data_IF_354512657182
#
_entry.id   IF_354512657182
#
_cell.length_a   1.000
_cell.length_b   1.000
_cell.length_c   1.000
_cell.angle_alpha   90.00
_cell.angle_beta   90.00
_cell.angle_gamma   90.00
#
_symmetry.space_group_name_H-M   'P 1'
#
loop_
_entity.id
_entity.type
_entity.pdbx_description
1 polymer ?
#
# COMPACT_ATOMS: atom_id res chain seq x y z
N UNK A 1 -11.93 -3.25 10.60
CA UNK A 1 -10.49 -4.18 10.40
C UNK A 1 -9.57 -4.11 11.50
N UNK A 2 -8.45 -3.31 11.82
CA UNK A 2 -7.40 -3.55 12.50
C UNK A 2 -7.83 -3.18 13.94
N UNK A 3 -9.36 -2.42 14.29
CA UNK A 3 -10.11 -2.83 15.82
C UNK A 3 -10.26 -4.12 16.25
N UNK A 4 -10.22 -5.13 14.36
CA UNK A 4 -10.48 -6.62 15.13
C UNK A 4 -9.44 -7.34 15.11
N UNK A 5 -8.32 -6.57 15.26
CA UNK A 5 -7.14 -7.43 14.96
C UNK A 5 -6.27 -7.37 16.01
N UNK A 6 -6.73 -7.05 17.12
CA UNK A 6 -5.77 -6.47 18.60
C UNK A 6 -5.41 -7.18 18.97
N UNK A 7 -5.93 -8.88 19.09
CA UNK A 7 -5.42 -9.85 20.06
C UNK A 7 -4.46 -10.86 19.14
N UNK A 8 -4.30 -10.62 17.64
CA UNK A 8 -3.51 -11.21 16.84
C UNK A 8 -1.86 -10.52 16.97
N UNK A 9 -1.06 -11.40 17.52
CA UNK A 9 0.02 -10.76 17.79
C UNK A 9 1.29 -9.70 16.58
N UNK A 10 0.78 -10.51 15.55
CA UNK A 10 1.21 -9.88 14.03
C UNK A 10 0.44 -10.11 12.67
N UNK A 11 0.04 -9.11 12.27
CA UNK A 11 -0.01 -9.15 11.21
C UNK A 11 0.22 -7.85 9.93
N UNK A 12 -0.19 -8.65 8.77
CA UNK A 12 0.04 -7.67 7.35
C UNK A 12 -1.07 -7.59 6.78
N UNK A 13 -1.15 -5.97 6.40
CA UNK A 13 -2.70 -5.68 5.58
C UNK A 13 -2.27 -5.12 4.11
N UNK A 14 -2.33 -6.05 3.35
CA UNK A 14 -1.57 -5.83 1.55
C UNK A 14 -3.14 -5.26 1.04
N UNK A 15 -2.72 -4.39 0.31
CA UNK A 15 -3.69 -3.74 -0.93
C UNK A 15 -3.90 -4.54 -1.73
N UNK A 16 -4.55 -5.51 -1.68
CA UNK A 16 -4.54 -6.21 -2.45
C UNK A 16 -5.60 -6.26 -3.88
N UNK A 17 -6.20 -5.39 -3.85
CA UNK A 17 -6.90 -4.73 -5.42
C UNK A 17 -7.89 -3.50 -4.99
N UNK A 18 -8.54 -2.73 -5.86
CA UNK A 18 -9.07 -1.53 -5.96
C UNK A 18 -9.86 -1.51 -6.84
N UNK A 19 -11.12 -0.71 -6.34
CA UNK A 19 -12.50 -0.15 -7.96
C UNK A 19 -12.94 0.90 -7.63
N UNK A 20 -13.67 1.36 -8.92
CA UNK A 20 -14.27 2.50 -8.18
C UNK A 20 -15.76 1.85 -9.32
N UNK A 21 -17.04 2.28 -9.13
CA UNK A 21 -18.04 1.94 -9.37
C UNK A 21 -18.93 3.72 -9.32
N UNK A 22 -20.15 3.75 -10.20
CA UNK A 22 -20.69 4.52 -10.38
C UNK A 22 -20.34 5.10 -11.52
N UNK A 23 -21.56 5.97 -12.54
CA UNK A 23 -21.12 6.53 -13.45
C UNK A 23 -21.30 8.27 -13.07
N UNK A 24 -22.42 8.74 -12.23
CA UNK A 24 -22.45 9.96 -11.61
C UNK A 24 -22.45 10.64 -10.22
N UNK A 25 -22.87 9.49 -9.12
CA UNK A 25 -21.60 9.49 -8.15
C UNK A 25 -20.84 8.08 -8.15
N UNK A 26 -19.20 8.52 -7.72
CA UNK A 26 -18.31 7.46 -7.76
C UNK A 26 -17.89 6.52 -6.14
N UNK A 27 -18.28 5.56 -6.21
CA UNK A 27 -18.06 4.71 -5.21
C UNK A 27 -16.50 3.91 -5.17
N UNK A 28 -15.85 4.35 -4.01
CA UNK A 28 -14.80 3.89 -4.19
C UNK A 28 -14.66 2.22 -2.97
N UNK A 29 -13.92 1.24 -3.55
CA UNK A 29 -13.77 0.16 -3.34
C UNK A 29 -12.26 -0.61 -3.44
N UNK A 30 -11.76 -1.04 -1.67
CA UNK A 30 -10.59 -1.44 -1.80
C UNK A 30 -11.17 -3.00 -1.52
N UNK A 31 -9.96 -4.02 -1.40
CA UNK A 31 -9.86 -5.45 -1.46
C UNK A 31 -8.21 -5.52 -0.68
N UNK A 32 -8.37 -6.10 0.71
CA UNK A 32 -7.18 -6.51 1.32
C UNK A 32 -6.46 -8.14 1.52
N UNK A 33 -5.39 -8.04 1.82
CA UNK A 33 -5.18 -9.37 1.91
C UNK A 33 -4.72 -9.39 2.88
N UNK A 34 -5.04 -10.04 3.73
CA UNK A 34 -4.41 -10.35 5.24
C UNK A 34 -3.58 -11.38 5.71
N UNK A 35 -2.49 -11.08 6.29
CA UNK A 35 -1.27 -12.53 6.58
C UNK A 35 -1.49 -11.83 8.44
N UNK A 36 -1.76 -13.39 8.84
CA UNK A 36 -1.78 -12.85 10.35
C UNK A 36 -0.84 -14.16 11.05
N UNK A 37 -0.22 -14.26 11.28
CA UNK A 37 0.41 -14.74 12.33
C UNK A 37 0.25 -15.09 13.89
N UNK A 38 -0.46 -16.26 14.34
CA UNK A 38 -1.24 -16.38 15.53
C UNK A 38 -0.70 -16.87 16.53
N UNK A 39 0.20 -17.59 16.11
CA UNK A 39 1.38 -18.10 17.55
C UNK A 39 2.34 -18.44 16.16
N UNK A 40 3.69 -19.10 16.77
CA UNK A 40 5.16 -18.83 15.81
C UNK A 40 4.58 -20.32 14.91
N UNK A 41 4.99 -19.18 13.44
CA UNK A 41 4.85 -20.52 12.73
C UNK A 41 3.41 -20.56 12.07
N UNK A 42 2.49 -20.13 13.07
CA UNK A 42 0.84 -20.55 12.07
C UNK A 42 0.59 -19.22 11.68
N UNK A 43 0.38 -19.64 10.34
CA UNK A 43 0.38 -18.06 9.40
C UNK A 43 -1.08 -18.65 8.63
N UNK A 44 -2.23 -17.80 8.77
CA UNK A 44 -2.92 -17.83 8.24
C UNK A 44 -2.99 -16.25 7.28
N UNK A 45 -3.57 -16.66 6.01
CA UNK A 45 -4.09 -15.60 4.98
C UNK A 45 -5.68 -15.93 4.47
N UNK A 46 -5.74 -14.57 4.57
CA UNK A 46 -6.99 -14.51 4.16
C UNK A 46 -7.52 -12.99 3.31
N UNK A 47 -8.08 -13.28 2.24
CA UNK A 47 -8.72 -12.43 1.30
C UNK A 47 -9.89 -11.69 1.16
N UNK A 48 -9.92 -10.33 1.73
CA UNK A 48 -11.18 -9.91 2.30
C UNK A 48 -12.52 -9.97 1.19
N UNK A 49 -13.80 -9.53 1.34
CA UNK A 49 -14.97 -8.82 0.49
C UNK A 49 -14.33 -7.47 0.07
N UNK A 50 -14.58 -6.90 -0.68
CA UNK A 50 -14.46 -5.44 -1.19
C UNK A 50 -15.34 -4.76 0.23
N UNK A 51 -14.47 -3.85 0.08
CA UNK A 51 -14.77 -2.77 1.57
C UNK A 51 -14.67 -1.60 0.88
N UNK A 52 -16.15 -0.99 0.67
CA UNK A 52 -16.33 0.61 0.73
C UNK A 52 -15.55 1.64 1.24
N UNK A 53 -15.09 2.72 1.02
CA UNK A 53 -13.76 3.27 1.46
C UNK A 53 -14.18 4.86 1.62
N UNK A 54 -13.93 5.91 1.99
CA UNK A 54 -14.38 6.98 1.34
C UNK A 54 -13.01 7.54 0.46
N UNK A 55 -13.29 8.90 -0.48
CA UNK A 55 -12.46 8.58 -1.74
C UNK A 55 -11.41 9.38 -1.48
N UNK A 56 -10.72 10.30 0.12
CA UNK A 56 -9.80 10.93 0.25
C UNK A 56 -8.81 9.30 0.79
N UNK A 57 -9.69 7.98 1.52
CA UNK A 57 -8.84 7.25 1.72
C UNK A 57 -8.10 6.59 0.42
N UNK A 58 -9.36 6.33 -0.40
CA UNK A 58 -8.63 5.54 -1.83
C UNK A 58 -7.91 6.31 -2.37
N UNK A 59 -8.18 7.80 -2.25
CA UNK A 59 -6.83 8.88 -3.19
C UNK A 59 -5.28 8.37 -2.59
N UNK A 60 -5.46 8.50 -1.24
CA UNK A 60 -4.02 8.30 -0.67
C UNK A 60 -3.68 7.31 -0.94
N UNK A 61 -4.11 6.25 -1.05
CA UNK A 61 -3.77 4.96 -1.38
C UNK A 61 -3.73 4.37 -2.70
N UNK A 62 -4.12 4.93 -3.51
CA UNK A 62 -4.19 4.74 -5.09
C UNK A 62 -3.03 4.15 -5.34
N UNK A 63 -1.99 5.00 -5.05
CA UNK A 63 -0.35 4.21 -5.60
C UNK A 63 0.22 3.42 -5.20
N UNK A 64 -0.99 2.66 -3.74
CA UNK A 64 -0.24 2.04 -3.13
C UNK A 64 -0.64 0.38 -2.76
N UNK A 65 -1.37 -0.15 -4.59
CA UNK A 65 -1.51 -1.19 -4.53
C UNK A 65 -0.52 -2.27 -4.99
N UNK A 66 -0.88 -3.38 -4.00
CA UNK A 66 -0.06 -4.32 -3.77
C UNK A 66 1.01 -4.30 -2.86
N UNK A 67 0.70 -2.88 -2.35
CA UNK A 67 1.46 -2.59 -0.86
C UNK A 67 0.95 -3.17 0.17
N UNK A 68 2.24 -3.58 1.44
CA UNK A 68 1.26 -3.43 3.01
C UNK A 68 1.07 -2.18 3.07
N UNK A 69 -0.15 -1.93 3.53
CA UNK A 69 -0.66 0.31 4.65
C UNK A 69 -0.82 -0.60 5.19
N UNK A 70 -1.13 -1.47 5.86
CA UNK A 70 -1.06 -1.40 7.67
C UNK A 70 -0.08 -2.49 8.30
N UNK A 71 0.88 -2.52 9.21
CA UNK A 71 1.29 -3.87 9.69
C UNK A 71 1.39 -3.74 11.24
N UNK A 72 1.15 -4.64 12.01
CA UNK A 72 1.29 -5.33 13.72
C UNK A 72 2.77 -6.08 13.49
N UNK A 73 4.33 -5.66 14.07
CA UNK A 73 5.04 -6.70 14.64
C UNK A 73 4.48 -7.08 16.12
N UNK A 74 5.73 -8.31 16.28
CA UNK A 74 5.63 -8.58 17.78
C UNK A 74 5.77 -7.76 19.05
N UNK A 75 6.11 -6.91 18.76
CA UNK A 75 6.55 -5.88 19.57
C UNK A 75 5.08 -5.03 19.90
N UNK A 76 3.92 -4.82 19.09
CA UNK A 76 2.68 -4.48 19.64
C UNK A 76 2.81 -2.91 18.21
N UNK A 77 3.80 -2.91 17.80
CA UNK A 77 4.02 -1.49 17.05
C UNK A 77 3.09 -1.55 16.14
N UNK A 78 1.87 -0.60 15.32
CA UNK A 78 1.13 -0.89 14.08
C UNK A 78 1.95 0.04 13.16
N UNK A 79 2.35 -0.12 12.40
CA UNK A 79 2.51 0.79 11.30
C UNK A 79 1.52 1.09 10.10
N UNK A 80 1.44 1.80 9.90
CA UNK A 80 0.31 2.64 9.24
C UNK A 80 0.69 2.68 7.30
N UNK A 81 2.19 2.92 7.71
CA UNK A 81 2.80 3.60 6.45
C UNK A 81 3.23 2.41 5.51
N UNK A 82 3.05 2.96 4.26
CA UNK A 82 3.10 1.90 2.98
C UNK A 82 4.04 1.02 2.17
N UNK A 83 4.65 0.24 2.68
CA UNK A 83 5.92 -0.44 2.08
C UNK A 83 5.62 -1.65 1.42
N UNK A 84 6.65 -2.79 0.77
CA UNK A 84 6.66 -3.81 0.31
C UNK A 84 6.17 -5.03 1.53
N UNK A 85 5.40 -5.56 0.62
CA UNK A 85 5.11 -6.87 1.57
C UNK A 85 6.26 -7.59 2.23
N UNK A 86 5.72 -7.61 3.82
CA UNK A 86 6.87 -8.12 4.59
C UNK A 86 8.15 -7.11 4.75
N UNK A 87 8.26 -6.04 4.75
CA UNK A 87 9.61 -4.92 5.04
C UNK A 87 8.95 -4.71 6.29
N UNK A 88 8.20 -4.35 7.10
CA UNK A 88 8.15 -3.90 8.07
C UNK A 88 8.56 -4.95 9.18
N UNK A 89 8.13 -6.12 9.33
CA UNK A 89 7.61 -7.28 10.22
C UNK A 89 8.67 -8.36 10.11
N UNK A 90 8.79 -9.07 9.24
CA UNK A 90 9.53 -10.49 8.58
C UNK A 90 10.99 -10.46 7.36
N UNK A 91 10.88 -9.31 6.79
CA UNK A 91 12.09 -9.49 6.13
C UNK A 91 13.16 -8.53 6.67
N UNK A 92 14.59 -9.20 6.95
CA UNK A 92 15.71 -8.43 7.54
C UNK A 92 15.72 -9.01 9.33
N UNK A 93 14.73 -9.72 9.75
CA UNK A 93 14.34 -10.50 11.02
C UNK A 93 15.10 -11.68 11.55
N UNK A 94 16.20 -11.89 11.97
CA UNK A 94 17.09 -12.86 11.82
C UNK A 94 15.88 -14.25 12.51
N UNK A 95 14.92 -14.21 13.36
CA UNK A 95 14.18 -15.14 13.39
C UNK A 95 13.43 -15.78 12.38
N UNK A 96 13.18 -15.52 11.07
CA UNK A 96 12.12 -15.91 9.82
C UNK A 96 13.18 -16.12 8.80
N UNK A 97 14.46 -15.66 8.88
CA UNK A 97 15.70 -15.97 8.04
C UNK A 97 16.53 -15.61 7.68
N UNK A 98 17.56 -14.97 6.91
CA UNK A 98 18.83 -14.30 6.60
C UNK A 98 18.90 -14.25 5.37
N UNK A 99 19.87 -13.03 5.03
CA UNK A 99 20.58 -12.67 3.99
C UNK A 99 21.85 -14.04 3.26
N UNK A 100 21.42 -14.30 2.01
CA UNK A 100 22.01 -15.21 1.24
C UNK A 100 23.09 -14.21 0.27
N UNK A 101 24.11 -14.42 0.03
CA UNK A 101 24.59 -13.95 -1.09
C UNK A 101 25.12 -15.20 -2.11
N UNK A 102 24.32 -14.46 -3.52
CA UNK A 102 24.69 -15.63 -4.66
C UNK A 102 25.43 -14.51 -5.59
N UNK A 103 26.28 -14.82 -6.00
CA UNK A 103 26.93 -14.09 -7.44
C UNK A 103 26.78 -12.51 -7.15
N UNK A 104 27.26 -12.29 -5.96
CA UNK A 104 27.41 -10.70 -5.76
C UNK A 104 26.63 -9.72 -4.99
N UNK A 105 25.51 -10.52 -5.59
CA UNK A 105 24.00 -10.09 -5.00
C UNK A 105 23.66 -10.57 -3.82
N UNK A 106 23.42 -9.99 -2.93
CA UNK A 106 22.06 -10.25 -1.37
C UNK A 106 20.94 -9.73 -1.46
N UNK A 107 20.26 -11.50 -1.18
CA UNK A 107 18.73 -11.34 -0.99
C UNK A 107 18.50 -12.29 0.15
N UNK A 108 17.30 -11.74 0.64
CA UNK A 108 16.76 -12.42 1.46
C UNK A 108 16.20 -13.57 1.68
N UNK A 109 16.27 -14.85 1.90
CA UNK A 109 15.76 -16.27 1.83
C UNK A 109 15.77 -16.49 3.67
N UNK A 110 13.88 -16.85 3.55
CA UNK A 110 13.20 -17.50 4.84
C UNK A 110 13.40 -18.73 5.02
N UNK A 111 13.74 -19.24 6.52
CA UNK A 111 13.54 -20.45 6.82
C UNK A 111 13.07 -21.83 6.35
N UNK A 112 13.22 -22.78 6.35
CA UNK A 112 11.92 -23.97 5.84
C UNK A 112 10.85 -23.37 6.22
N UNK A 113 10.48 -23.38 7.96
CA UNK A 113 9.36 -23.21 8.32
C UNK A 113 8.49 -21.92 8.11
N UNK A 114 9.40 -21.10 7.66
CA UNK A 114 8.48 -20.02 6.86
C UNK A 114 8.69 -19.65 5.69
N UNK A 115 9.16 -20.84 4.77
CA UNK A 115 9.15 -21.08 3.04
C UNK A 115 8.07 -20.03 2.30
N UNK A 116 7.13 -21.12 2.69
CA UNK A 116 5.64 -20.43 2.09
C UNK A 116 5.06 -18.91 2.28
N UNK A 117 6.02 -17.80 3.43
CA UNK A 117 5.94 -16.35 3.12
C UNK A 117 6.61 -15.86 1.66
N UNK A 118 7.65 -16.42 1.23
CA UNK A 118 8.46 -16.95 -0.28
C UNK A 118 7.26 -16.09 -1.39
N UNK A 119 6.28 -17.23 -0.97
CA UNK A 119 5.28 -17.16 -1.69
C UNK A 119 4.45 -16.10 -1.52
N UNK A 120 3.74 -16.16 -0.68
CA UNK A 120 2.67 -15.18 -0.07
C UNK A 120 3.01 -13.50 -0.44
N UNK A 121 4.50 -13.02 -0.12
CA UNK A 121 5.29 -11.77 -0.70
C UNK A 121 5.77 -12.06 -1.86
N UNK A 122 5.22 -12.79 -2.97
CA UNK A 122 5.95 -13.12 -3.91
C UNK A 122 7.25 -12.95 -4.50
N UNK A 123 7.94 -13.36 -3.27
CA UNK A 123 9.68 -13.01 -3.70
C UNK A 123 9.85 -13.99 -4.20
N UNK A 124 9.77 -15.44 -4.74
CA UNK A 124 10.11 -16.28 -5.85
C UNK A 124 10.45 -15.34 -7.32
N UNK A 125 9.44 -14.60 -7.68
CA UNK A 125 9.64 -13.61 -8.80
C UNK A 125 10.23 -12.10 -8.62
N UNK A 126 10.46 -11.91 -7.26
CA UNK A 126 10.83 -10.46 -6.84
C UNK A 126 11.56 -10.95 -5.79
N UNK A 127 12.78 -11.74 -5.47
CA UNK A 127 13.73 -11.68 -4.57
C UNK A 127 13.57 -10.09 -3.62
N UNK A 128 13.92 -9.95 -2.69
CA UNK A 128 14.38 -8.92 -1.78
C UNK A 128 15.80 -8.79 -1.70
N UNK A 129 16.08 -7.70 -2.31
CA UNK A 129 17.62 -7.39 -2.42
C UNK A 129 18.01 -6.88 -1.19
N UNK A 130 19.77 -7.02 -0.14
CA UNK A 130 19.44 -6.43 0.31
C UNK A 130 19.89 -4.87 0.58
N UNK A 131 20.46 -4.54 -0.89
CA UNK A 131 20.26 -3.16 -1.01
C UNK A 131 19.14 -2.38 -0.90
N UNK A 132 17.83 -2.73 -1.36
CA UNK A 132 16.64 -2.24 -1.47
C UNK A 132 16.21 -2.46 0.30
N UNK A 133 15.98 -3.30 1.26
CA UNK A 133 16.07 -3.29 2.36
C UNK A 133 16.69 -1.94 3.15
N UNK A 134 18.10 -1.76 2.97
CA UNK A 134 18.69 -1.12 3.87
C UNK A 134 18.46 0.21 3.17
N UNK A 135 18.00 0.53 2.37
CA UNK A 135 17.82 1.94 1.70
C UNK A 135 16.10 2.06 2.27
N UNK A 136 15.37 1.05 2.30
CA UNK A 136 14.39 1.38 3.04
C UNK A 136 14.25 1.51 4.22
N UNK A 137 15.12 0.83 5.26
CA UNK A 137 15.55 0.60 6.51
C UNK A 137 15.94 2.26 6.92
N UNK A 138 16.63 2.84 5.94
CA UNK A 138 17.82 4.19 6.76
C UNK A 138 16.57 5.16 5.76
N UNK A 139 16.16 5.33 5.09
CA UNK A 139 15.48 6.53 4.06
C UNK A 139 13.78 6.17 4.34
N UNK A 140 13.48 5.58 4.66
CA UNK A 140 11.89 5.09 4.62
C UNK A 140 10.87 4.68 5.98
N UNK A 141 11.51 3.63 6.30
CA UNK A 141 10.42 3.06 7.50
C UNK A 141 10.24 3.70 8.61
N UNK A 142 9.15 3.79 8.65
CA UNK A 142 8.03 4.48 9.75
C UNK A 142 8.17 6.54 9.39
N UNK A 143 8.64 6.64 8.00
CA UNK A 143 8.07 8.18 8.01
C UNK A 143 7.61 8.25 6.59
N UNK A 144 7.68 7.47 5.46
CA UNK A 144 7.33 7.69 4.34
C UNK A 144 7.43 6.26 3.38
N UNK A 145 5.95 6.13 2.12
CA UNK A 145 5.99 5.05 1.43
C UNK A 145 7.22 4.55 1.04
N UNK A 146 7.80 3.45 0.77
CA UNK A 146 8.88 2.72 -0.26
C UNK A 146 8.44 2.29 -1.26
N UNK A 147 8.64 2.64 -2.17
CA UNK A 147 8.32 1.95 -4.14
C UNK A 147 9.59 1.27 -4.24
N UNK A 148 10.36 1.39 -3.48
CA UNK A 148 11.43 0.38 -4.49
C UNK A 148 12.50 1.35 -5.25
N UNK A 149 13.63 1.03 -5.38
CA UNK A 149 14.52 1.76 -6.60
C UNK A 149 13.76 1.65 -8.04
N UNK A 150 14.16 2.90 -8.34
CA UNK A 150 13.49 3.43 -9.97
C UNK A 150 14.27 2.05 -11.14
N UNK A 151 13.23 1.43 -11.58
CA UNK A 151 13.46 0.41 -12.93
C UNK A 151 14.58 1.20 -13.49
N UNK A 152 14.96 0.55 -14.92
CA UNK A 152 15.81 1.13 -15.61
C UNK A 152 14.71 1.92 -17.12
N UNK A 153 13.81 1.91 -16.46
CA UNK A 153 12.44 2.13 -17.51
C UNK A 153 12.10 3.27 -16.52
N UNK A 154 12.31 4.15 -15.67
CA UNK A 154 11.96 5.43 -15.23
C UNK A 154 10.42 4.23 -14.21
N UNK A 155 10.42 3.16 -14.35
CA UNK A 155 9.02 2.52 -13.02
C UNK A 155 9.44 2.38 -12.11
N UNK A 156 8.52 1.88 -11.44
CA UNK A 156 8.43 1.75 -9.69
C UNK A 156 8.71 0.16 -9.52
N UNK A 157 9.23 -0.37 -8.53
CA UNK A 157 9.46 -1.62 -8.04
C UNK A 157 8.05 -2.51 -7.41
N UNK A 158 7.98 -1.17 -6.81
CA UNK A 158 6.37 -1.69 -5.71
C UNK A 158 5.24 -0.56 -5.98
N UNK A 159 4.29 -0.69 -6.20
CA UNK A 159 3.09 -0.12 -5.71
C UNK A 159 2.08 0.03 -6.96
N UNK A 160 1.33 0.80 -7.31
CA UNK A 160 0.31 0.89 -8.64
C UNK A 160 1.00 1.05 -10.09
N UNK A 161 0.48 0.08 -10.45
CA UNK A 161 1.14 -0.18 -12.16
C UNK A 161 2.99 -0.37 -12.15
N UNK A 162 3.54 -0.72 -10.69
CA UNK A 162 4.67 -1.76 -10.48
C UNK A 162 4.65 -2.87 -11.47
N UNK A 163 6.32 -3.21 -11.69
CA UNK A 163 6.94 -4.66 -12.16
C UNK A 163 6.34 -5.59 -10.83
N UNK A 164 6.61 -5.75 -10.04
CA UNK A 164 5.64 -6.43 -8.88
C UNK A 164 4.11 -6.73 -9.15
N UNK A 165 3.59 -5.60 -9.30
CA UNK A 165 1.84 -5.66 -9.91
C UNK A 165 1.77 -6.39 -11.33
N UNK A 166 2.41 -6.35 -12.25
CA UNK A 166 1.97 -6.55 -13.66
C UNK A 166 2.28 -8.39 -14.00
N UNK A 167 2.69 -9.20 -12.70
CA UNK A 167 3.23 -10.22 -12.87
C UNK A 167 2.29 -11.12 -11.58
N UNK A 168 1.89 -10.18 -10.48
CA UNK A 168 1.15 -10.95 -9.78
C UNK A 168 -0.38 -10.60 -9.55
N UNK A 169 -0.52 -9.32 -10.63
CA UNK A 169 -1.95 -8.97 -10.59
C UNK A 169 -2.43 -8.58 -12.14
N UNK A 170 -2.26 -9.68 -12.76
CA UNK A 170 -2.78 -9.41 -14.42
C UNK A 170 -4.44 -9.05 -14.31
N UNK A 171 -5.40 -9.51 -13.45
CA UNK A 171 -6.60 -9.72 -13.09
C UNK A 171 -7.28 -8.73 -12.58
N UNK A 172 -6.65 -7.43 -11.95
CA UNK A 172 -6.76 -6.49 -11.22
C UNK A 172 -7.89 -5.08 -11.24
N UNK A 173 -8.99 -5.22 -10.98
CA UNK A 173 -9.86 -4.10 -11.32
C UNK A 173 -9.00 -3.02 -11.71
N UNK A 174 -8.36 -2.71 -10.50
CA UNK A 174 -7.49 -1.22 -10.52
C UNK A 174 -6.07 -1.00 -11.18
N UNK A 175 -5.52 -2.45 -11.71
CA UNK A 175 -4.35 -2.31 -12.40
C UNK A 175 -4.35 -1.79 -13.70
N UNK A 176 -5.65 -2.37 -14.74
CA UNK A 176 -6.16 -2.10 -15.84
C UNK A 176 -6.40 -0.40 -15.78
N UNK A 177 -7.19 0.27 -14.97
CA UNK A 177 -7.39 1.45 -15.26
C UNK A 177 -6.73 2.56 -14.46
N UNK A 178 -5.54 2.11 -13.42
CA UNK A 178 -4.49 2.90 -12.75
C UNK A 178 -3.66 3.06 -14.42
N UNK A 179 -3.25 2.30 -15.18
CA UNK A 179 -2.24 2.56 -16.26
C UNK A 179 -2.73 3.95 -16.58
N UNK A 180 -4.00 4.43 -17.05
CA UNK A 180 -4.41 4.99 -17.60
C UNK A 180 -4.35 6.58 -16.72
N UNK A 181 -3.23 7.65 -16.99
CA UNK A 181 -2.95 8.91 -16.26
C UNK A 181 -4.13 9.84 -16.27
N UNK A 182 -5.09 10.07 -16.77
CA UNK A 182 -6.10 10.84 -17.00
C UNK A 182 -7.24 10.22 -16.28
N UNK A 183 -7.43 9.00 -16.04
CA UNK A 183 -8.48 8.18 -14.75
C UNK A 183 -7.82 8.50 -13.22
N UNK A 184 -6.62 8.53 -13.57
CA UNK A 184 -6.49 9.03 -11.76
C UNK A 184 -6.16 10.25 -11.78
N UNK A 185 -6.01 11.20 -12.69
CA UNK A 185 -6.16 12.81 -12.57
C UNK A 185 -7.47 13.29 -12.31
N UNK A 186 -8.68 12.42 -12.59
CA UNK A 186 -9.89 12.11 -12.47
C UNK A 186 -10.18 12.03 -10.87
N UNK A 187 -9.78 11.04 -10.41
CA UNK A 187 -10.37 10.49 -9.41
C UNK A 187 -9.39 11.68 -8.15
N UNK A 188 -8.21 11.82 -8.49
CA UNK A 188 -7.76 13.44 -8.07
C UNK A 188 -8.87 14.50 -7.41
N UNK A 189 -8.81 14.67 -8.77
CA UNK A 189 -9.41 16.40 -9.17
C UNK A 189 -11.10 16.17 -8.25
N UNK A 190 -11.83 14.84 -8.16
CA UNK A 190 -12.52 14.45 -7.59
C UNK A 190 -12.88 15.09 -6.00
N UNK A 191 -11.31 14.20 -5.68
CA UNK A 191 -10.84 14.12 -4.10
C UNK A 191 -10.41 15.52 -3.30
N UNK A 192 -10.11 16.47 -4.54
CA UNK A 192 -9.70 17.83 -4.22
C UNK A 192 -10.68 18.88 -4.11
N UNK A 193 -11.79 18.79 -4.86
CA UNK A 193 -13.12 19.41 -4.81
C UNK A 193 -14.23 19.08 -3.41
N UNK A 194 -13.94 17.48 -2.99
CA UNK A 194 -14.53 16.95 -1.84
C UNK A 194 -14.24 18.00 -0.79
N UNK A 195 -13.01 17.53 -0.45
CA UNK A 195 -11.90 18.67 0.39
C UNK A 195 -12.10 20.11 0.84
N UNK A 196 -12.39 20.49 -0.30
CA UNK A 196 -12.77 22.22 -0.44
C UNK A 196 -14.40 22.40 -0.19
N UNK A 197 -15.31 21.40 -0.15
CA UNK A 197 -16.47 21.40 0.36
C UNK A 197 -16.87 21.43 2.08
N UNK A 198 -15.54 20.96 2.51
CA UNK A 198 -15.91 20.79 4.06
C UNK A 198 -15.35 22.67 5.16
N UNK A 199 -15.12 23.62 4.08
CA UNK A 199 -14.07 24.68 4.54
C UNK A 199 -14.80 25.82 4.35
N UNK A 200 -16.40 25.49 4.13
CA UNK A 200 -17.20 27.14 4.21
C UNK A 200 -18.15 26.78 5.21
N UNK A 201 -17.88 27.16 6.59
CA UNK A 201 -18.47 27.30 7.46
C UNK A 201 -17.77 29.05 7.90
N UNK A 202 -17.50 30.05 7.64
CA UNK A 202 -17.29 31.09 7.77
C UNK A 202 -17.93 32.20 7.10
N UNK A 203 -19.01 32.74 8.45
CA UNK A 203 -19.54 33.93 8.25
C UNK A 203 -19.10 34.91 7.90
N UNK A 204 -19.26 35.37 6.34
CA UNK A 204 -18.20 36.99 6.75
C UNK A 204 -19.43 37.84 5.39
N UNK A 205 -20.27 38.35 6.33
CA UNK A 205 -20.77 39.54 6.34
C UNK A 205 -19.59 40.89 5.85
N UNK A 206 -19.97 40.92 4.54
CA UNK A 206 -19.11 42.49 3.52
C UNK A 206 -20.28 42.87 2.81
N UNK A 207 -21.03 43.44 3.34
CA UNK A 207 -21.86 44.89 3.02
C UNK A 207 -21.45 45.60 1.32
N UNK A 208 -22.09 46.20 0.98
CA UNK A 208 -22.73 46.76 -0.34
C UNK A 208 -21.92 48.01 -0.47
N UNK A 209 -21.12 48.28 -2.13
CA UNK A 209 -20.86 49.54 -2.34
C UNK A 209 -20.31 48.84 -3.82
N UNK A 210 -20.48 49.10 -5.04
CA UNK A 210 -21.15 50.41 -5.71
C UNK A 210 -20.09 50.93 -6.10
N UNK A 211 -19.99 51.30 -7.31
CA UNK A 211 -19.39 52.34 -7.66
C UNK A 211 -19.09 51.86 -9.63
N UNK A 212 -19.22 53.05 -10.18
CA UNK A 212 -19.21 53.12 -11.69
C UNK A 212 -18.08 53.31 -11.97
N UNK A 213 -17.28 53.51 -12.99
CA UNK A 213 -16.77 54.15 -14.59
C UNK A 213 -15.04 54.85 -14.40
N UNK A 214 -14.22 54.03 -14.95
CA UNK A 214 -13.96 54.78 -16.12
C UNK A 214 -12.51 54.34 -16.83
#
# INVERSE_FOLDING_TARGET
MIKEMTDIPSYSIILFDMNTEGSYFKEFYHQYRIIKEIDSGNIQVDTTRWHQVSEDFFVMHMDHMGMEIASKGPDGKVSKTAAPPGYNNYIGNQQYGHWVNRNGTSFWEFYGQYAFMSTMFNMFAYPVRRSYWDDYRGNYYGRRAYYGPSTTTGGRMYGTGSQYNRNTRSGSRWYSNASNSSFKNRVRSSASRSSRSSSRSGSSYRSRGGGFGK
#
